data_IF_632275088514
#
_entry.id   IF_632275088514
#
_cell.length_a   1.000
_cell.length_b   1.000
_cell.length_c   1.000
_cell.angle_alpha   90.00
_cell.angle_beta   90.00
_cell.angle_gamma   90.00
#
_symmetry.space_group_name_H-M   'P 1'
#
loop_
_entity.id
_entity.type
_entity.pdbx_description
1 polymer ?
#
# COMPACT_ATOMS: atom_id res chain seq x y z
N UNK A 1 25.02 -39.72 81.16
CA UNK A 1 24.60 -41.12 80.74
C UNK A 1 23.56 -41.84 80.54
N UNK A 2 23.25 -42.22 79.66
CA UNK A 2 22.14 -43.25 79.26
C UNK A 2 21.54 -43.42 78.45
N UNK A 3 22.17 -44.40 77.08
CA UNK A 3 21.59 -44.43 75.85
C UNK A 3 20.16 -45.22 76.20
N UNK A 4 19.16 -45.16 75.43
CA UNK A 4 18.27 -46.23 74.54
C UNK A 4 18.19 -45.87 73.03
N UNK A 5 18.68 -46.30 72.06
CA UNK A 5 18.47 -46.73 70.66
C UNK A 5 17.22 -47.78 70.72
N UNK A 6 16.01 -47.57 70.41
CA UNK A 6 15.44 -48.49 70.03
C UNK A 6 14.05 -48.49 68.63
N UNK A 7 14.39 -49.36 67.50
CA UNK A 7 13.76 -49.19 66.46
C UNK A 7 12.47 -48.83 65.90
N UNK A 8 12.53 -48.62 64.67
CA UNK A 8 10.93 -48.98 63.89
C UNK A 8 10.85 -47.83 62.54
N UNK A 9 10.63 -48.62 61.87
CA UNK A 9 11.06 -48.71 60.05
C UNK A 9 10.09 -47.43 59.66
N UNK A 10 10.54 -47.18 58.46
CA UNK A 10 9.83 -45.61 57.81
C UNK A 10 8.41 -46.91 56.97
N UNK A 11 7.28 -46.17 56.44
CA UNK A 11 6.95 -46.72 55.78
C UNK A 11 6.62 -45.71 54.83
N UNK A 12 7.54 -45.91 53.24
CA UNK A 12 6.91 -44.89 52.13
C UNK A 12 5.41 -44.74 52.30
N UNK A 13 5.52 -43.29 52.04
CA UNK A 13 3.87 -42.89 51.76
C UNK A 13 4.05 -41.68 50.87
N UNK A 14 3.51 -41.42 49.68
CA UNK A 14 3.62 -40.65 48.43
C UNK A 14 4.10 -39.41 48.67
N UNK A 15 4.82 -38.80 47.29
CA UNK A 15 4.81 -36.69 47.41
C UNK A 15 3.91 -36.48 46.92
N UNK A 16 2.44 -36.30 47.46
CA UNK A 16 1.61 -35.94 46.56
C UNK A 16 0.56 -34.51 47.44
N UNK A 17 1.22 -34.33 48.04
CA UNK A 17 0.50 -33.26 49.49
C UNK A 17 1.16 -32.09 49.52
N UNK A 18 2.11 -30.93 48.44
CA UNK A 18 2.82 -29.44 48.89
C UNK A 18 2.45 -29.11 47.80
N UNK A 19 1.94 -29.19 46.55
CA UNK A 19 1.34 -28.76 45.45
C UNK A 19 0.31 -27.97 45.62
N UNK A 20 -0.71 -27.34 46.52
CA UNK A 20 -1.81 -26.77 46.74
C UNK A 20 -2.06 -25.80 47.72
N UNK A 21 -1.36 -24.74 47.30
CA UNK A 21 -1.24 -23.60 48.03
C UNK A 21 -0.69 -22.55 47.33
N UNK A 22 -0.61 -22.52 46.06
CA UNK A 22 0.00 -21.16 45.59
C UNK A 22 -0.96 -20.39 44.38
N UNK A 23 -2.30 -19.87 44.85
CA UNK A 23 -2.73 -19.21 43.61
C UNK A 23 -4.26 -18.60 44.27
N UNK A 24 -3.98 -17.65 44.94
CA UNK A 24 -5.45 -17.29 45.83
C UNK A 24 -4.92 -15.41 45.61
N UNK A 25 -4.46 -15.13 44.65
CA UNK A 25 -4.78 -13.37 44.26
C UNK A 25 -4.36 -13.28 42.70
N UNK A 26 -4.98 -14.17 41.51
CA UNK A 26 -5.59 -13.77 40.25
C UNK A 26 -6.63 -13.57 40.41
N UNK A 27 -7.05 -11.64 40.59
CA UNK A 27 -8.20 -11.37 40.29
C UNK A 27 -8.97 -11.83 38.61
N UNK A 28 -9.86 -12.50 38.92
CA UNK A 28 -10.90 -12.44 37.60
C UNK A 28 -10.99 -11.44 36.71
N UNK A 29 -9.97 -11.17 36.03
CA UNK A 29 -10.07 -10.07 35.05
C UNK A 29 -11.76 -10.23 34.08
N UNK A 30 -12.85 -9.59 34.73
CA UNK A 30 -14.23 -9.76 33.91
C UNK A 30 -13.58 -9.18 32.32
N UNK A 31 -13.71 -10.08 31.75
CA UNK A 31 -13.85 -9.98 29.91
C UNK A 31 -14.83 -8.79 29.78
N UNK A 32 -14.53 -7.95 29.54
CA UNK A 32 -15.30 -6.49 29.04
C UNK A 32 -15.40 -6.57 28.20
N UNK A 33 -16.92 -7.27 27.41
CA UNK A 33 -17.28 -7.75 26.02
C UNK A 33 -17.80 -6.58 25.05
N UNK A 34 -16.56 -6.58 24.45
CA UNK A 34 -16.27 -5.08 23.82
C UNK A 34 -17.87 -5.31 22.57
N UNK A 35 -18.62 -4.72 23.31
CA UNK A 35 -19.97 -4.63 21.92
C UNK A 35 -19.29 -3.71 20.61
N UNK A 36 -19.42 -4.64 19.68
CA UNK A 36 -19.12 -4.07 18.61
C UNK A 36 -20.31 -3.05 17.99
N UNK A 37 -19.66 -2.02 18.20
CA UNK A 37 -20.77 -0.42 17.77
C UNK A 37 -20.72 -1.35 15.92
N UNK A 38 -21.79 -1.26 15.99
CA UNK A 38 -22.62 -1.58 14.66
C UNK A 38 -21.95 0.08 13.91
N UNK A 39 -21.08 -0.42 13.01
CA UNK A 39 -20.04 0.71 12.05
C UNK A 39 -21.23 1.56 11.16
N UNK A 40 -21.39 2.41 11.56
CA UNK A 40 -22.61 3.81 11.28
C UNK A 40 -22.19 4.81 11.05
N UNK A 41 -23.10 4.87 9.75
CA UNK A 41 -22.54 5.66 8.18
C UNK A 41 -21.40 5.53 7.14
N UNK A 42 -21.93 4.56 6.24
CA UNK A 42 -20.74 3.85 4.89
C UNK A 42 -20.27 5.62 3.99
N UNK A 43 -19.27 6.05 4.82
CA UNK A 43 -18.48 6.90 4.07
C UNK A 43 -18.41 6.23 2.13
N UNK A 44 -19.49 6.70 1.71
CA UNK A 44 -19.04 6.48 0.17
C UNK A 44 -19.04 7.52 -0.79
N UNK A 45 -17.75 7.08 -1.35
CA UNK A 45 -16.93 8.49 -2.02
C UNK A 45 -17.12 7.69 -3.76
N UNK A 46 -17.41 8.58 -4.27
CA UNK A 46 -17.79 8.51 -6.29
C UNK A 46 -16.65 8.73 -6.95
N UNK A 47 -16.02 7.49 -7.49
CA UNK A 47 -14.61 7.99 -8.34
C UNK A 47 -15.47 7.89 -9.98
N UNK A 48 -15.31 8.90 -10.72
CA UNK A 48 -15.38 8.80 -12.30
C UNK A 48 -14.38 8.50 -12.88
N UNK A 49 -14.16 7.42 -13.13
CA UNK A 49 -12.53 6.78 -14.38
C UNK A 49 -12.88 6.59 -15.34
N UNK A 50 -11.72 7.48 -16.22
CA UNK A 50 -11.99 6.83 -17.80
C UNK A 50 -11.44 5.71 -18.20
N UNK A 51 -12.83 5.21 -19.34
CA UNK A 51 -12.81 3.64 -19.87
C UNK A 51 -12.34 3.79 -20.88
N UNK A 52 -11.42 2.99 -21.82
CA UNK A 52 -11.45 2.87 -23.47
C UNK A 52 -10.95 1.47 -23.47
N UNK A 53 -10.81 0.70 -24.02
CA UNK A 53 -10.06 -0.71 -24.59
C UNK A 53 -10.34 -0.50 -26.11
N UNK A 54 -8.89 -1.00 -26.67
CA UNK A 54 -8.39 -0.89 -28.23
C UNK A 54 -9.33 -1.98 -28.90
N UNK A 55 -10.47 -2.92 -28.04
CA UNK A 55 -10.92 -4.08 -28.24
C UNK A 55 -12.50 -3.49 -28.95
N UNK A 56 -12.89 -2.62 -27.94
CA UNK A 56 -14.35 -2.27 -28.37
C UNK A 56 -14.07 -0.65 -29.56
N UNK A 57 -14.30 -0.44 -30.37
CA UNK A 57 -14.01 0.79 -31.04
C UNK A 57 -15.50 2.04 -30.22
N UNK A 58 -16.04 2.07 -29.22
CA UNK A 58 -16.94 2.59 -28.92
C UNK A 58 -15.96 4.31 -28.35
N UNK A 59 -16.71 5.22 -28.00
CA UNK A 59 -15.83 6.55 -27.88
C UNK A 59 -15.70 6.22 -26.32
N UNK A 60 -14.64 6.51 -25.79
CA UNK A 60 -14.69 6.58 -24.35
C UNK A 60 -15.19 7.16 -23.34
N UNK A 61 -15.07 6.59 -22.38
CA UNK A 61 -16.48 7.45 -21.70
C UNK A 61 -16.15 6.86 -20.07
N UNK A 62 -16.68 7.77 -19.41
CA UNK A 62 -16.26 7.81 -17.70
C UNK A 62 -17.18 7.18 -16.91
N UNK A 63 -16.76 6.27 -16.33
CA UNK A 63 -17.72 5.19 -15.23
C UNK A 63 -17.39 5.04 -13.71
N UNK A 64 -18.69 5.25 -13.40
CA UNK A 64 -19.03 5.96 -12.01
C UNK A 64 -18.39 4.80 -11.20
N UNK A 65 -17.44 4.56 -10.30
CA UNK A 65 -17.34 3.72 -9.11
C UNK A 65 -17.49 4.04 -7.92
N UNK A 66 -18.30 3.78 -6.70
CA UNK A 66 -18.65 3.79 -5.20
C UNK A 66 -17.72 3.29 -4.25
N UNK A 67 -17.11 3.45 -3.60
CA UNK A 67 -16.33 3.31 -3.00
C UNK A 67 -16.21 3.57 -1.43
N UNK A 68 -16.61 2.26 0.00
CA UNK A 68 -16.10 3.28 1.06
C UNK A 68 -15.26 3.13 1.59
N UNK A 69 -14.95 4.68 2.00
CA UNK A 69 -13.72 5.09 2.29
C UNK A 69 -13.39 4.28 3.71
N UNK A 70 -14.05 3.72 4.36
CA UNK A 70 -13.56 3.30 5.88
C UNK A 70 -12.72 1.74 5.50
N UNK A 71 -13.37 1.60 4.30
CA UNK A 71 -12.50 -0.17 3.90
C UNK A 71 -11.62 0.29 3.00
N UNK A 72 -11.44 1.33 2.63
CA UNK A 72 -10.06 1.60 1.50
C UNK A 72 -8.63 2.51 2.31
N UNK A 73 -8.03 2.07 1.99
CA UNK A 73 -6.49 3.21 1.90
C UNK A 73 -6.80 4.24 1.65
N UNK A 74 -5.88 5.62 2.35
CA UNK A 74 -6.13 6.95 2.36
C UNK A 74 -5.87 7.14 1.35
N UNK A 75 -5.12 6.98 0.21
CA UNK A 75 -4.44 7.06 -1.44
C UNK A 75 -5.39 6.73 -2.64
N UNK A 76 -5.29 7.54 -3.46
CA UNK A 76 -6.37 7.07 -4.67
C UNK A 76 -5.98 5.95 -5.32
N UNK A 77 -4.94 5.77 -5.55
CA UNK A 77 -4.03 4.69 -5.66
C UNK A 77 -4.98 3.49 -4.62
N UNK A 78 -4.97 3.38 -3.94
CA UNK A 78 -5.54 2.31 -2.86
C UNK A 78 -6.95 2.11 -3.10
N UNK A 79 -7.74 2.90 -3.81
CA UNK A 79 -9.37 3.13 -4.21
C UNK A 79 -9.20 2.43 -6.01
N UNK A 80 -8.43 2.64 -6.54
CA UNK A 80 -7.86 1.93 -8.06
C UNK A 80 -7.82 0.55 -7.74
N UNK A 81 -6.84 0.48 -6.70
CA UNK A 81 -6.67 -1.26 -6.50
C UNK A 81 -7.80 -1.98 -5.88
N UNK A 82 -8.37 -1.32 -5.14
CA UNK A 82 -9.36 -1.69 -4.29
C UNK A 82 -10.73 -1.94 -5.56
N UNK A 83 -11.42 -1.20 -6.47
CA UNK A 83 -11.75 -1.42 -7.60
C UNK A 83 -11.57 -2.70 -8.48
N UNK A 84 -10.39 -2.28 -8.45
CA UNK A 84 -10.13 -3.93 -9.65
C UNK A 84 -10.12 -4.87 -8.99
N UNK A 85 -9.59 -5.13 -7.60
CA UNK A 85 -9.58 -6.47 -7.17
C UNK A 85 -11.16 -6.88 -6.50
N UNK A 86 -12.04 -5.92 -6.37
CA UNK A 86 -13.58 -6.57 -5.79
C UNK A 86 -14.96 -6.04 -7.17
N UNK A 87 -14.23 -5.19 -7.67
CA UNK A 87 -15.87 -4.32 -8.08
C UNK A 87 -15.47 -4.63 -9.79
N UNK A 88 -13.83 -3.94 -10.49
CA UNK A 88 -14.52 -4.42 -11.99
C UNK A 88 -12.63 -5.10 -12.44
N UNK A 89 -12.28 -5.99 -12.52
CA UNK A 89 -10.81 -6.68 -12.28
C UNK A 89 -10.50 -6.03 -14.49
N UNK A 90 -10.97 -5.55 -14.84
CA UNK A 90 -10.89 -5.18 -16.32
C UNK A 90 -10.04 -3.91 -16.07
N UNK A 91 -10.60 -2.68 -15.46
CA UNK A 91 -9.68 -1.58 -15.00
C UNK A 91 -8.30 -1.70 -15.23
N UNK A 92 -7.50 -1.14 -15.94
CA UNK A 92 -6.49 -1.47 -16.35
C UNK A 92 -5.72 -0.13 -15.97
N UNK A 93 -4.43 0.11 -15.41
CA UNK A 93 -3.75 0.98 -14.41
C UNK A 93 -2.18 0.96 -14.16
N UNK A 94 -0.89 1.49 -14.68
CA UNK A 94 0.04 1.36 -13.76
C UNK A 94 0.82 1.32 -12.37
N UNK A 95 1.22 0.70 -11.89
CA UNK A 95 1.59 0.79 -10.42
C UNK A 95 3.06 -0.11 -10.29
N UNK A 96 3.44 0.60 -9.48
CA UNK A 96 4.92 -0.53 -8.79
C UNK A 96 4.97 -0.05 -7.60
N UNK A 97 5.72 0.84 -6.97
CA UNK A 97 6.35 1.11 -5.75
C UNK A 97 5.29 1.32 -4.69
N UNK A 98 4.24 2.67 -4.83
CA UNK A 98 2.97 2.66 -3.78
C UNK A 98 4.08 3.80 -2.91
N UNK A 99 5.17 4.35 -2.94
CA UNK A 99 5.52 5.59 -2.52
C UNK A 99 5.76 6.77 -3.44
N UNK A 100 5.53 6.72 -4.67
CA UNK A 100 5.82 7.55 -5.29
C UNK A 100 7.29 7.70 -5.62
N UNK A 101 7.98 6.91 -5.76
CA UNK A 101 9.82 7.17 -6.25
C UNK A 101 9.71 6.71 -8.33
N UNK A 102 9.03 5.47 -7.97
CA UNK A 102 8.92 5.01 -9.71
C UNK A 102 8.29 5.73 -10.56
N UNK A 103 7.39 6.92 -10.39
CA UNK A 103 6.48 7.48 -11.37
C UNK A 103 5.22 6.95 -12.05
N UNK A 104 5.36 5.45 -11.95
CA UNK A 104 4.86 4.60 -13.01
C UNK A 104 2.91 5.05 -12.73
N UNK A 105 2.60 5.34 -11.78
CA UNK A 105 1.05 5.46 -11.45
C UNK A 105 0.62 7.28 -11.73
N UNK A 106 1.33 7.97 -12.15
CA UNK A 106 0.85 9.22 -12.92
C UNK A 106 -0.10 9.05 -13.90
N UNK A 107 -0.82 9.80 -13.25
CA UNK A 107 -2.19 10.41 -14.33
C UNK A 107 -2.95 11.43 -13.63
N UNK A 108 -4.02 11.90 -14.31
CA UNK A 108 -4.84 13.05 -13.98
C UNK A 108 -5.72 13.02 -12.65
N UNK A 109 -6.19 13.71 -11.84
CA UNK A 109 -6.98 12.90 -10.78
C UNK A 109 -7.53 14.44 -10.62
N UNK A 110 -8.69 15.15 -10.38
CA UNK A 110 -9.64 16.39 -9.91
C UNK A 110 -8.79 17.66 -11.00
N UNK A 111 -8.48 17.47 -12.53
CA UNK A 111 -7.96 18.08 -13.57
C UNK A 111 -6.16 18.31 -13.00
N UNK A 112 -5.70 17.38 -11.62
CA UNK A 112 -4.19 18.26 -11.25
C UNK A 112 -3.30 16.46 -11.87
N UNK A 113 -2.21 17.07 -12.27
CA UNK A 113 -1.84 15.77 -12.71
C UNK A 113 -0.67 15.68 -11.30
N UNK A 114 -0.90 14.41 -11.30
CA UNK A 114 0.03 13.63 -10.00
C UNK A 114 0.21 11.90 -9.91
N UNK A 115 1.01 11.72 -8.83
CA UNK A 115 1.12 10.41 -8.62
C UNK A 115 -0.17 9.63 -7.84
N UNK A 116 -1.32 8.90 -8.06
CA UNK A 116 -2.54 8.19 -7.33
C UNK A 116 -1.98 7.90 -6.23
N UNK A 117 -0.87 7.45 -5.86
CA UNK A 117 -0.08 6.84 -4.79
C UNK A 117 0.45 7.97 -3.85
N UNK A 118 0.17 9.22 -4.29
CA UNK A 118 0.37 10.00 -2.99
C UNK A 118 -0.73 10.87 -3.11
N UNK A 119 -1.47 10.79 -4.12
CA UNK A 119 -2.79 11.70 -4.00
C UNK A 119 -3.64 10.93 -2.56
N UNK A 120 -4.02 12.09 -1.72
CA UNK A 120 -4.82 11.84 -1.11
C UNK A 120 -6.48 11.79 -1.24
N UNK A 121 -7.28 11.00 -1.05
CA UNK A 121 -8.73 10.72 -1.05
C UNK A 121 -9.73 12.00 -0.24
N UNK A 122 -9.74 13.10 -0.88
CA UNK A 122 -10.80 13.96 -0.70
C UNK A 122 -11.85 13.35 0.04
N UNK A 123 -12.62 13.33 1.28
CA UNK A 123 -13.52 13.02 2.09
C UNK A 123 -14.57 13.87 1.77
N UNK A 124 -14.39 14.80 0.81
CA UNK A 124 -16.00 15.66 0.18
C UNK A 124 -16.57 15.06 -0.29
N UNK A 125 -18.11 15.16 -0.28
CA UNK A 125 -19.55 14.51 -0.92
C UNK A 125 -19.01 15.01 -2.99
N UNK A 126 -18.13 15.09 -3.20
CA UNK A 126 -18.10 15.36 -4.80
C UNK A 126 -17.16 14.50 -4.97
N UNK A 127 -17.64 13.93 -6.41
CA UNK A 127 -17.03 12.79 -7.30
C UNK A 127 -16.00 13.16 -7.43
N UNK A 128 -14.58 11.89 -7.82
CA UNK A 128 -12.97 12.29 -7.67
C UNK A 128 -13.27 12.04 -9.37
N UNK A 129 -12.77 12.80 -10.26
CA UNK A 129 -12.42 12.18 -11.51
C UNK A 129 -10.88 11.75 -12.12
N UNK A 130 -10.74 10.73 -12.39
CA UNK A 130 -9.87 10.41 -12.76
C UNK A 130 -9.55 10.25 -14.26
N UNK A 131 -8.76 10.67 -14.59
CA UNK A 131 -8.34 10.54 -16.83
C UNK A 131 -6.52 10.02 -16.38
N UNK A 132 -6.59 9.80 -18.08
CA UNK A 132 -4.94 9.49 -17.94
C UNK A 132 -4.26 11.19 -18.31
N UNK A 133 -2.93 10.67 -18.47
CA UNK A 133 -2.45 12.19 -18.61
C UNK A 133 -2.86 12.55 -19.65
N UNK A 134 -2.86 14.11 -19.73
CA UNK A 134 -3.93 14.71 -20.99
C UNK A 134 -2.92 14.83 -22.30
N UNK A 135 -3.36 14.56 -23.26
CA UNK A 135 -2.53 15.08 -24.18
C UNK A 135 -1.66 13.54 -24.68
N UNK A 136 -1.79 12.39 -24.53
CA UNK A 136 -1.04 11.34 -24.86
C UNK A 136 -1.98 10.79 -25.40
N UNK A 137 -1.67 9.27 -25.95
CA UNK A 137 -2.55 8.35 -26.54
C UNK A 137 -2.48 7.37 -25.70
N UNK A 138 -3.84 6.98 -25.77
CA UNK A 138 -3.79 6.11 -24.51
C UNK A 138 -4.14 4.92 -25.55
N UNK A 139 -3.70 3.97 -24.46
CA UNK A 139 -3.24 2.08 -25.12
C UNK A 139 -4.60 1.85 -24.55
N UNK A 140 -5.03 1.72 -23.27
CA UNK A 140 -6.13 0.95 -22.42
C UNK A 140 -6.32 1.93 -20.86
N UNK A 141 -7.62 2.41 -20.82
CA UNK A 141 -7.85 3.01 -19.54
C UNK A 141 -7.49 3.87 -19.28
N UNK A 142 -6.69 3.77 -18.38
CA UNK A 142 -5.48 5.17 -17.39
C UNK A 142 -3.74 4.77 -17.85
N UNK A 143 -3.96 4.25 -19.35
CA UNK A 143 -2.53 3.74 -19.09
C UNK A 143 -2.04 4.08 -21.11
N UNK A 144 -0.93 5.17 -20.75
CA UNK A 144 -0.67 5.90 -21.79
C UNK A 144 0.25 5.75 -22.61
N UNK A 145 0.70 6.02 -23.74
CA UNK A 145 1.92 5.63 -24.56
C UNK A 145 3.11 6.40 -24.37
N UNK A 146 4.04 5.75 -23.23
CA UNK A 146 5.35 6.68 -23.32
C UNK A 146 6.50 6.85 -24.06
N UNK A 147 6.21 6.41 -25.16
CA UNK A 147 7.31 5.58 -26.06
C UNK A 147 8.20 7.16 -26.55
N UNK A 148 7.21 8.21 -27.29
CA UNK A 148 7.39 9.48 -27.16
C UNK A 148 8.46 10.23 -26.66
N UNK A 149 8.10 10.25 -25.00
CA UNK A 149 8.20 10.94 -23.56
C UNK A 149 9.79 10.04 -23.75
N UNK A 150 10.03 8.56 -23.92
CA UNK A 150 11.44 8.04 -23.64
C UNK A 150 12.41 8.75 -24.36
N UNK A 151 11.94 8.23 -26.30
CA UNK A 151 12.84 8.55 -27.19
C UNK A 151 13.15 10.47 -26.80
N UNK A 152 12.46 11.30 -26.82
CA UNK A 152 12.93 12.39 -25.87
C UNK A 152 14.38 12.56 -25.27
N UNK A 153 14.05 11.92 -24.24
CA UNK A 153 15.13 11.47 -22.81
C UNK A 153 15.99 10.85 -23.81
N UNK A 154 15.74 10.04 -24.46
CA UNK A 154 17.01 9.47 -25.12
C UNK A 154 18.09 10.47 -25.90
N UNK A 155 17.40 11.24 -26.54
CA UNK A 155 17.92 12.26 -27.28
C UNK A 155 19.01 13.05 -27.14
N UNK A 156 18.66 13.38 -25.80
CA UNK A 156 19.94 14.42 -25.16
C UNK A 156 21.32 13.80 -24.51
N UNK A 157 20.87 12.12 -25.12
CA UNK A 157 22.13 11.51 -24.00
C UNK A 157 22.63 11.51 -22.63
N UNK A 158 21.36 11.24 -21.77
CA UNK A 158 22.05 11.45 -20.30
C UNK A 158 22.78 10.50 -19.35
N UNK A 159 24.00 10.72 -20.70
CA UNK A 159 24.88 10.17 -19.29
C UNK A 159 26.53 10.68 -19.56
N UNK A 160 27.25 10.67 -18.73
CA UNK A 160 28.82 11.30 -18.51
C UNK A 160 29.22 10.99 -19.89
N UNK A 161 29.75 11.83 -20.75
CA UNK A 161 30.66 11.77 -21.91
C UNK A 161 32.00 12.04 -21.37
N UNK A 162 33.09 10.90 -21.38
CA UNK A 162 34.31 11.45 -21.19
C UNK A 162 35.09 11.72 -22.46
N UNK A 163 36.09 12.71 -22.73
CA UNK A 163 37.23 12.63 -23.84
C UNK A 163 38.07 11.45 -23.45
N UNK A 164 38.37 10.86 -24.72
CA UNK A 164 39.31 9.86 -24.69
C UNK A 164 40.90 10.34 -23.97
N UNK A 165 41.38 9.29 -24.15
CA UNK A 165 43.00 9.44 -22.78
C UNK A 165 43.87 9.47 -24.09
N UNK A 166 44.12 10.46 -24.14
CA UNK A 166 45.15 11.19 -25.41
C UNK A 166 44.91 12.82 -25.28
N UNK A 167 44.45 13.48 -24.82
CA UNK A 167 44.62 15.14 -24.82
C UNK A 167 45.20 15.88 -23.70
N UNK A 168 46.32 15.01 -22.87
CA UNK A 168 46.97 15.44 -21.74
C UNK A 168 48.40 16.16 -21.66
N UNK A 169 48.04 16.82 -23.07
CA UNK A 169 49.45 17.86 -23.71
C UNK A 169 48.92 19.19 -22.68
N UNK A 170 47.82 19.91 -23.12
CA UNK A 170 47.72 21.04 -22.24
C UNK A 170 47.34 21.58 -20.83
N UNK A 171 47.21 20.00 -19.97
CA UNK A 171 47.35 20.45 -18.27
C UNK A 171 48.70 20.99 -17.78
N UNK A 172 48.90 21.67 -18.55
CA UNK A 172 50.02 23.07 -17.43
C UNK A 172 49.59 22.88 -16.32
N UNK A 173 50.46 22.28 -15.08
CA UNK A 173 50.35 22.63 -13.81
C UNK A 173 51.04 24.51 -13.72
N UNK A 174 50.18 25.16 -13.73
CA UNK A 174 50.95 26.64 -13.89
C UNK A 174 51.78 26.85 -12.20
N UNK A 175 52.73 25.72 -12.02
CA UNK A 175 53.23 26.04 -10.50
C UNK A 175 54.23 27.98 -10.30
#
# INVERSE_FOLDING_TARGET
MATAMFKRALPRTSALSRYARARAHASEAEALQVKQKARDSTALKTFSIYRWTPENLTKPELQDYQIDLKDCGPMVLDALIKIKNEVDPTLTFRRSCREGICGSCAMNIDGCNGLACLTKIESGSSASTITPLPHMFVIKDLVVDMTNFYNQYKSIEPWLKRKPAGDERERGFAE
#
